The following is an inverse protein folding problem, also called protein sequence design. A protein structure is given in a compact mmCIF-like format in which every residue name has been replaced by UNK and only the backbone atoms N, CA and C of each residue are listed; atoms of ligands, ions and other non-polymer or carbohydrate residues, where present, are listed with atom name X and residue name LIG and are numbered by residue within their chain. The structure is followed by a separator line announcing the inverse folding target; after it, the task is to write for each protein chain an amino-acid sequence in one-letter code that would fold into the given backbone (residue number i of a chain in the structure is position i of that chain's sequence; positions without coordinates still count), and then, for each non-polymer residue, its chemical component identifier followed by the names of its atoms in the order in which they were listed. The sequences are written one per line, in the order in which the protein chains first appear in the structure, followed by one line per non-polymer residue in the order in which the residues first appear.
data_IF_506099756054
#
_entry.id   IF_506099756054
#
_cell.length_a   1.000
_cell.length_b   1.000
_cell.length_c   1.000
_cell.angle_alpha   90.00
_cell.angle_beta   90.00
_cell.angle_gamma   90.00
#
_symmetry.space_group_name_H-M   'P 1'
#
loop_
_entity.id
_entity.type
_entity.pdbx_description
1 polymer ?
#
# COMPACT_ATOMS: atom_id res chain seq x y z
N UNK A 1 3.94 -14.63 -5.10
CA UNK A 1 4.74 -14.80 -4.17
C UNK A 1 4.07 -14.69 -2.78
N UNK A 2 3.55 -14.12 -1.84
CA UNK A 2 2.15 -13.75 -1.05
C UNK A 2 1.45 -14.88 -0.91
N UNK A 3 0.71 -15.11 -1.70
CA UNK A 3 -0.45 -16.30 -1.74
C UNK A 3 0.38 -17.92 -1.48
N UNK A 4 1.30 -17.76 -2.52
CA UNK A 4 1.90 -19.32 -2.17
C UNK A 4 2.74 -19.29 -1.35
N UNK A 5 3.14 -18.54 0.00
CA UNK A 5 3.58 -18.24 0.82
C UNK A 5 2.62 -18.39 1.76
N UNK A 6 1.49 -17.79 1.88
CA UNK A 6 0.67 -18.28 2.80
C UNK A 6 -0.44 -19.58 2.65
N UNK A 7 -0.45 -20.38 1.06
CA UNK A 7 -0.46 -21.53 1.20
C UNK A 7 -0.20 -22.68 1.50
N UNK A 8 1.37 -22.37 1.58
CA UNK A 8 2.45 -22.74 2.05
C UNK A 8 2.06 -23.50 3.78
N UNK A 9 1.85 -21.99 4.06
CA UNK A 9 2.31 -21.89 5.41
C UNK A 9 0.76 -22.81 6.04
N UNK A 10 -0.30 -22.51 4.94
CA UNK A 10 -1.22 -23.34 5.54
C UNK A 10 -1.42 -24.95 5.39
N UNK A 11 -0.46 -25.52 4.31
CA UNK A 11 -0.20 -26.60 3.98
C UNK A 11 1.10 -27.38 5.13
N UNK A 12 1.79 -26.64 5.88
CA UNK A 12 2.79 -26.65 6.73
C UNK A 12 2.47 -27.01 7.68
N UNK A 13 0.63 -26.31 8.23
CA UNK A 13 0.08 -26.03 9.65
C UNK A 13 1.29 -25.33 10.82
N UNK A 14 1.88 -24.22 10.08
CA UNK A 14 2.57 -23.16 10.50
C UNK A 14 2.14 -22.89 11.88
N UNK A 15 2.75 -22.54 12.76
CA UNK A 15 1.97 -21.72 13.82
C UNK A 15 1.98 -20.33 13.66
N UNK A 16 1.23 -19.68 14.13
CA UNK A 16 0.57 -18.18 14.10
C UNK A 16 1.81 -17.28 14.22
N UNK A 17 2.38 -17.69 15.16
CA UNK A 17 3.57 -16.66 15.80
C UNK A 17 4.73 -16.58 14.30
N UNK A 18 4.99 -17.88 13.61
CA UNK A 18 5.71 -17.63 12.29
C UNK A 18 5.14 -16.79 11.40
N UNK A 19 4.12 -16.58 11.29
CA UNK A 19 3.30 -15.10 10.43
C UNK A 19 4.04 -13.92 10.60
N UNK A 20 4.10 -13.95 12.05
CA UNK A 20 4.91 -12.33 12.40
C UNK A 20 6.01 -12.44 12.56
N UNK A 21 6.35 -13.43 12.55
CA UNK A 21 8.06 -13.42 12.00
C UNK A 21 8.75 -13.35 10.54
N UNK A 22 7.73 -14.14 10.00
CA UNK A 22 7.83 -13.89 8.36
C UNK A 22 7.47 -12.31 7.89
N UNK A 23 6.63 -11.62 8.66
CA UNK A 23 6.36 -9.88 8.18
C UNK A 23 7.92 -9.40 8.56
N UNK A 24 8.13 -9.47 10.09
CA UNK A 24 9.14 -8.81 10.61
C UNK A 24 10.42 -9.54 9.97
N UNK A 25 10.77 -10.34 9.17
CA UNK A 25 12.38 -10.88 9.01
C UNK A 25 11.87 -10.66 7.30
N UNK A 26 10.85 -9.96 6.69
CA UNK A 26 10.62 -9.80 5.40
C UNK A 26 10.90 -7.79 5.59
N UNK A 27 10.25 -7.45 6.40
CA UNK A 27 10.44 -5.92 6.60
C UNK A 27 12.26 -5.66 6.72
N UNK A 28 12.69 -6.44 7.61
CA UNK A 28 14.02 -6.32 8.08
C UNK A 28 14.67 -6.47 6.31
N UNK A 29 14.62 -7.39 5.51
CA UNK A 29 14.92 -8.01 4.72
C UNK A 29 15.00 -6.88 3.33
N UNK A 30 13.80 -6.04 3.03
CA UNK A 30 13.44 -5.09 2.49
C UNK A 30 14.54 -3.89 2.96
N UNK A 31 14.66 -3.45 3.96
CA UNK A 31 15.75 -2.25 4.71
C UNK A 31 17.13 -2.58 4.23
N UNK A 32 17.53 -4.14 4.52
CA UNK A 32 18.93 -4.11 4.27
C UNK A 32 19.13 -4.12 2.77
N UNK A 33 18.23 -4.80 1.71
CA UNK A 33 18.38 -4.39 0.54
C UNK A 33 18.61 -3.41 0.07
N UNK A 34 17.73 -2.07 0.44
CA UNK A 34 17.43 -0.80 0.22
C UNK A 34 19.04 -0.12 0.80
N UNK A 35 19.40 -0.30 2.37
CA UNK A 35 20.65 0.17 2.59
C UNK A 35 21.60 -0.54 1.64
N UNK A 36 22.19 -1.98 1.75
CA UNK A 36 23.08 -2.42 0.28
C UNK A 36 23.35 -1.65 -0.89
N UNK A 37 21.95 -1.44 -1.78
CA UNK A 37 22.11 -0.64 -2.88
C UNK A 37 21.91 0.68 -2.42
N UNK A 38 21.62 1.22 -1.85
CA UNK A 38 21.91 2.68 -1.57
C UNK A 38 23.28 2.98 -1.71
N UNK A 39 24.30 2.17 -0.95
CA UNK A 39 25.77 2.12 -1.57
C UNK A 39 26.12 2.55 -2.50
N UNK A 40 25.25 2.32 -3.82
CA UNK A 40 25.97 1.72 -4.59
C UNK A 40 25.00 2.77 -5.69
N UNK A 41 23.92 3.38 -5.63
CA UNK A 41 22.88 3.76 -6.72
C UNK A 41 22.14 5.08 -5.79
N UNK A 42 22.46 5.04 -4.40
CA UNK A 42 21.75 6.30 -3.53
C UNK A 42 22.62 7.73 -3.68
N UNK A 43 24.10 8.01 -4.12
CA UNK A 43 24.63 9.18 -4.27
C UNK A 43 24.19 9.48 -6.09
N UNK A 44 24.34 11.06 -6.13
CA UNK A 44 24.38 11.74 -7.19
C UNK A 44 24.91 11.21 -8.83
N UNK A 45 26.01 10.88 -8.37
CA UNK A 45 26.73 10.65 -9.45
C UNK A 45 26.30 8.98 -10.16
N UNK A 46 25.28 8.22 -9.32
CA UNK A 46 24.92 7.01 -9.78
C UNK A 46 23.58 6.89 -9.56
N UNK A 47 22.65 8.31 -9.30
CA UNK A 47 21.04 8.57 -9.11
C UNK A 47 20.73 7.89 -10.62
N UNK A 48 20.95 7.66 -11.74
CA UNK A 48 20.23 6.99 -12.61
C UNK A 48 20.11 5.48 -12.30
N UNK A 49 20.69 4.40 -11.74
CA UNK A 49 20.72 3.42 -10.97
C UNK A 49 19.49 3.37 -9.86
N UNK A 50 19.04 4.73 -9.31
CA UNK A 50 18.23 4.05 -7.88
C UNK A 50 16.94 3.94 -8.58
N UNK A 51 16.64 4.69 -9.14
CA UNK A 51 15.00 3.45 -10.08
C UNK A 51 14.50 2.09 -10.05
N UNK A 52 15.15 1.87 -11.38
CA UNK A 52 15.60 0.18 -11.37
C UNK A 52 15.81 -0.46 -10.47
N UNK A 53 16.78 0.10 -9.57
CA UNK A 53 17.41 -1.04 -8.30
C UNK A 53 17.20 -0.74 -7.35
N UNK A 54 16.39 0.20 -6.48
CA UNK A 54 16.03 0.58 -5.58
C UNK A 54 14.32 0.72 -5.71
N UNK A 55 13.96 1.91 -6.38
CA UNK A 55 12.59 2.28 -6.53
C UNK A 55 11.83 1.45 -7.15
N UNK A 56 11.82 0.27 -7.73
CA UNK A 56 11.13 -0.13 -8.74
C UNK A 56 11.74 -1.84 -8.86
N UNK A 57 12.41 -2.08 -7.74
CA UNK A 57 12.56 -3.80 -7.38
C UNK A 57 12.00 -4.07 -6.56
N UNK A 58 11.34 -5.32 -6.85
CA UNK A 58 10.64 -6.17 -6.19
C UNK A 58 10.84 -6.20 -4.39
N UNK A 59 12.27 -6.79 -4.33
CA UNK A 59 12.93 -6.69 -2.75
C UNK A 59 12.95 -5.52 -2.21
N UNK A 60 12.69 -4.43 -2.68
CA UNK A 60 12.92 -2.91 -2.25
C UNK A 60 11.46 -2.37 -1.62
N UNK A 61 10.18 -3.23 -2.48
CA UNK A 61 9.09 -2.21 -2.35
C UNK A 61 7.93 -3.23 -1.48
N UNK A 62 8.02 -4.52 -1.65
CA UNK A 62 7.14 -5.60 -1.11
C UNK A 62 6.61 -5.49 0.39
N UNK A 63 7.72 -4.46 1.68
CA UNK A 63 7.28 -4.33 2.65
C UNK A 63 6.33 -3.38 2.88
N UNK A 64 6.19 -2.78 1.82
CA UNK A 64 5.41 -1.61 1.95
C UNK A 64 3.49 -2.20 1.70
N UNK A 65 3.67 -3.46 2.05
CA UNK A 65 2.14 -4.54 1.82
C UNK A 65 2.19 -4.61 3.58
N UNK A 66 3.07 -4.95 3.92
CA UNK A 66 3.25 -5.80 5.43
C UNK A 66 2.70 -4.99 7.08
N UNK A 67 2.44 -4.09 6.99
CA UNK A 67 1.62 -3.23 7.88
C UNK A 67 -0.09 -3.56 7.72
N UNK A 68 -0.55 -3.46 6.41
CA UNK A 68 -1.78 -3.54 5.93
C UNK A 68 -1.78 -5.20 6.30
N UNK A 69 -0.93 -6.03 6.00
CA UNK A 69 -1.00 -7.94 6.24
C UNK A 69 -1.37 -7.69 7.89
N UNK A 70 -0.38 -7.03 8.25
CA UNK A 70 -0.10 -7.29 10.39
C UNK A 70 -1.52 -6.98 10.86
N UNK A 71 -2.05 -5.62 10.19
CA UNK A 71 -3.37 -4.86 11.17
C UNK A 71 -4.46 -6.37 10.55
N UNK A 72 -4.65 -6.99 9.37
CA UNK A 72 -5.48 -7.82 8.71
C UNK A 72 -5.50 -9.17 10.01
N UNK A 73 -4.38 -9.63 10.38
CA UNK A 73 -3.99 -10.72 11.01
C UNK A 73 -4.34 -10.45 12.43
N UNK A 74 -3.70 -9.00 12.79
CA UNK A 74 -4.59 -8.76 14.09
C UNK A 74 -5.88 -8.54 14.37
N UNK A 75 -6.60 -8.65 13.44
CA UNK A 75 -7.85 -8.08 13.26
C UNK A 75 -8.95 -9.61 13.73
N UNK A 76 -8.17 -10.81 12.57
CA UNK A 76 -8.83 -12.08 12.52
C UNK A 76 -8.26 -12.97 13.72
N UNK A 77 -6.97 -12.72 14.49
CA UNK A 77 -6.49 -13.66 15.32
C UNK A 77 -6.75 -13.59 16.79
N UNK A 78 -6.23 -12.46 16.92
CA UNK A 78 -5.72 -11.19 17.86
C UNK A 78 -7.29 -9.81 18.61
N UNK A 79 -8.71 -11.09 18.98
CA UNK A 79 -9.59 -10.12 19.00
C UNK A 79 -9.35 -9.27 20.49
N UNK A 80 -8.90 -9.97 21.65
CA UNK A 80 -8.59 -9.00 22.86
C UNK A 80 -7.72 -7.94 22.30
N UNK A 81 -6.60 -8.17 21.78
CA UNK A 81 -5.47 -6.83 21.62
C UNK A 81 -6.38 -6.11 20.39
N UNK A 82 -7.36 -6.52 19.44
CA UNK A 82 -8.20 -6.06 18.72
C UNK A 82 -8.42 -4.64 19.19
N UNK A 83 -9.54 -5.57 20.08
CA UNK A 83 -10.77 -4.40 20.64
C UNK A 83 -10.10 -3.23 21.59
N UNK A 84 -8.54 -3.62 22.18
CA UNK A 84 -7.94 -2.49 23.04
C UNK A 84 -7.29 -1.28 21.50
N UNK A 85 -6.89 -1.72 20.92
CA UNK A 85 -6.04 -0.77 20.23
C UNK A 85 -7.46 -0.20 19.02
N UNK A 86 -9.01 -0.81 18.99
CA UNK A 86 -10.22 -0.19 18.62
C UNK A 86 -10.62 0.95 19.58
N UNK A 87 -10.26 0.60 20.80
CA UNK A 87 -10.60 1.25 22.14
C UNK A 87 -9.95 2.86 22.20
N UNK A 88 -8.76 2.88 21.52
CA UNK A 88 -7.49 3.89 21.20
C UNK A 88 -7.99 5.18 19.89
N UNK A 89 -8.70 4.35 18.66
CA UNK A 89 -9.08 5.17 17.86
C UNK A 89 -8.46 6.65 17.79
N UNK A 90 -8.91 7.56 18.50
CA UNK A 90 -8.43 8.96 18.59
C UNK A 90 -6.90 8.75 18.52
N UNK A 91 -6.26 8.35 19.59
CA UNK A 91 -4.28 8.37 19.83
C UNK A 91 -4.45 7.55 18.50
N UNK A 92 -4.37 6.65 17.62
CA UNK A 92 -4.35 5.89 16.22
C UNK A 92 -3.96 7.29 15.85
N UNK A 93 -5.33 7.51 15.46
CA UNK A 93 -5.59 8.96 14.51
C UNK A 93 -4.61 10.08 14.53
N UNK A 94 -4.05 10.28 15.55
CA UNK A 94 -3.35 11.23 15.37
C UNK A 94 -1.78 10.91 15.79
N UNK A 95 -1.63 9.43 15.96
CA UNK A 95 0.06 9.02 15.76
C UNK A 95 0.08 8.87 13.96
N UNK A 96 -1.44 8.40 13.20
CA UNK A 96 -0.93 8.53 12.28
C UNK A 96 -0.89 9.31 11.09
N UNK A 97 -1.84 10.68 11.90
CA UNK A 97 -1.79 11.75 11.36
C UNK A 97 -0.10 12.62 11.10
N UNK A 98 0.33 12.54 12.52
CA UNK A 98 1.71 13.43 13.00
C UNK A 98 2.63 12.61 12.28
N UNK A 99 2.80 10.90 11.73
CA UNK A 99 3.71 10.23 11.21
C UNK A 99 3.59 10.18 9.96
N UNK A 100 2.19 10.27 9.24
CA UNK A 100 2.29 10.53 7.54
C UNK A 100 2.28 11.90 7.20
N UNK A 101 2.47 13.20 7.83
CA UNK A 101 2.86 14.57 8.20
C UNK A 101 4.22 14.85 8.15
N UNK A 102 4.68 14.16 9.29
CA UNK A 102 6.11 14.45 9.48
C UNK A 102 6.82 13.52 8.22
N UNK A 103 6.46 12.18 7.37
CA UNK A 103 7.18 11.65 6.63
C UNK A 103 6.63 12.56 5.24
N UNK A 104 5.70 13.00 4.83
CA UNK A 104 5.20 13.82 3.57
C UNK A 104 6.34 15.11 3.70
N UNK A 105 6.60 15.71 5.14
CA UNK A 105 7.68 16.47 5.22
C UNK A 105 9.35 16.34 5.09
N UNK A 106 9.34 15.39 5.76
CA UNK A 106 10.68 14.81 5.69
C UNK A 106 10.95 14.48 3.82
N UNK A 107 10.42 13.81 3.31
CA UNK A 107 10.29 13.44 2.17
C UNK A 107 10.25 14.80 0.97
N UNK A 108 9.72 16.01 1.34
CA UNK A 108 9.65 16.93 0.29
C UNK A 108 10.87 17.75 0.82
N UNK A 109 11.38 17.59 1.84
CA UNK A 109 12.26 18.40 2.07
C UNK A 109 14.11 17.55 1.82
N UNK A 110 13.77 16.52 1.93
CA UNK A 110 15.53 16.08 2.23
C UNK A 110 15.54 14.35 1.81
N UNK A 111 14.38 13.93 0.80
CA UNK A 111 14.42 13.02 -0.38
C UNK A 111 15.61 12.53 -1.11
N UNK A 112 15.62 14.16 -1.68
CA UNK A 112 16.70 13.90 -2.78
C UNK A 112 17.15 15.69 -2.20
N UNK A 113 18.90 15.25 -2.21
CA UNK A 113 19.77 16.62 -2.25
C UNK A 113 20.59 16.78 -3.08
N UNK A 114 20.71 18.40 -3.53
CA UNK A 114 21.51 18.35 -4.14
C UNK A 114 22.94 18.22 -3.76
N UNK A 115 23.56 17.97 -4.70
CA UNK A 115 25.25 17.39 -4.38
C UNK A 115 25.23 16.61 -3.31
N UNK A 116 24.16 15.70 -3.52
CA UNK A 116 24.79 14.90 -2.07
C UNK A 116 23.84 13.01 -3.30
N UNK A 117 22.83 13.56 -3.81
CA UNK A 117 21.90 12.77 -3.98
C UNK A 117 20.40 12.03 -2.86
N UNK A 118 20.18 10.71 -2.95
CA UNK A 118 18.85 10.51 -2.04
C UNK A 118 19.52 10.11 -0.70
N UNK A 119 18.71 10.63 0.42
CA UNK A 119 18.71 10.42 1.63
C UNK A 119 18.88 9.00 1.85
N UNK A 120 20.44 8.53 2.48
CA UNK A 120 19.92 6.72 3.22
C UNK A 120 18.59 6.50 4.28
N UNK A 121 18.60 7.73 5.35
CA UNK A 121 17.57 7.16 6.01
C UNK A 121 16.03 7.55 5.29
N UNK A 122 15.82 8.04 4.35
CA UNK A 122 14.07 7.77 3.77
C UNK A 122 14.37 6.99 3.02
N UNK A 123 15.51 6.00 1.94
CA UNK A 123 15.70 5.49 1.36
C UNK A 123 15.55 4.12 2.36
N UNK A 124 15.98 3.45 3.38
CA UNK A 124 16.19 2.48 3.94
C UNK A 124 15.24 2.60 4.89
N UNK A 125 14.76 3.70 5.35
CA UNK A 125 13.64 3.43 6.24
C UNK A 125 12.11 4.33 5.88
N UNK A 126 12.57 5.55 5.01
CA UNK A 126 11.13 5.99 4.81
C UNK A 126 10.11 5.20 4.06
N UNK A 127 9.99 4.37 3.44
CA UNK A 127 8.93 3.42 2.18
C UNK A 127 8.41 2.91 3.80
N UNK A 128 8.72 1.78 4.22
CA UNK A 128 8.72 1.60 5.56
C UNK A 128 7.80 2.17 6.59
N UNK A 129 8.05 3.16 7.46
CA UNK A 129 7.50 4.18 8.29
C UNK A 129 6.56 4.72 7.42
N UNK A 130 6.58 5.08 6.28
CA UNK A 130 5.51 5.31 5.60
C UNK A 130 4.09 4.33 5.22
N UNK A 131 4.66 3.23 5.31
CA UNK A 131 3.86 2.50 4.86
C UNK A 131 2.92 1.75 6.92
N UNK A 132 3.82 2.13 7.67
CA UNK A 132 3.55 1.93 9.29
C UNK A 132 2.51 3.50 9.36
N UNK A 133 3.13 4.46 8.79
CA UNK A 133 1.69 5.44 9.48
C UNK A 133 0.79 5.24 8.70
N UNK A 134 0.45 4.81 7.64
CA UNK A 134 -0.76 4.80 7.18
C UNK A 134 -1.59 3.53 7.50
N UNK A 135 -0.53 2.80 7.86
CA UNK A 135 -1.06 1.59 8.78
C UNK A 135 -2.50 1.79 10.23
N UNK A 136 -1.45 2.74 10.40
CA UNK A 136 -1.95 3.28 12.04
C UNK A 136 -3.11 4.51 11.26
N UNK A 137 -3.28 5.16 10.53
CA UNK A 137 -4.21 5.63 9.53
C UNK A 137 -5.58 4.73 9.23
N UNK A 138 -5.09 3.70 9.09
CA UNK A 138 -6.27 2.19 8.70
C UNK A 138 -7.23 2.55 9.64
N UNK A 139 -6.11 1.78 10.75
CA UNK A 139 -6.33 1.07 12.29
C UNK A 139 -7.69 2.48 12.88
N UNK A 140 -7.02 3.98 12.51
CA UNK A 140 -7.87 4.68 12.61
C UNK A 140 -9.13 4.99 12.16
N UNK A 141 -9.39 4.24 10.94
CA UNK A 141 -10.65 4.88 10.11
C UNK A 141 -11.56 3.40 10.25
N UNK A 142 -10.95 2.22 11.18
CA UNK A 142 -11.79 0.74 11.38
C UNK A 142 -12.37 1.51 12.85
N UNK A 143 -11.70 2.14 13.81
CA UNK A 143 -12.30 2.68 14.80
C UNK A 143 -13.51 3.04 14.90
N UNK A 144 -14.32 2.35 15.62
CA UNK A 144 -15.21 3.20 16.39
C UNK A 144 -15.42 4.81 16.51
N UNK A 145 -14.02 4.76 17.82
CA UNK A 145 -14.45 6.11 18.49
C UNK A 145 -13.27 6.80 17.75
N UNK A 146 -13.01 7.21 16.72
CA UNK A 146 -12.40 7.72 15.66
C UNK A 146 -12.96 8.05 15.13
N UNK A 147 -13.02 10.07 14.86
CA UNK A 147 -13.95 10.81 13.66
C UNK A 147 -13.69 10.53 12.10
N UNK A 148 -12.52 9.73 11.67
CA UNK A 148 -12.19 9.39 10.91
C UNK A 148 -13.34 8.56 10.20
N UNK A 149 -13.99 7.41 10.99
CA UNK A 149 -14.84 6.57 10.45
C UNK A 149 -15.63 6.79 10.15
N UNK A 150 -16.31 8.03 10.76
CA UNK A 150 -17.38 9.22 10.59
C UNK A 150 -17.42 10.23 9.53
N UNK A 151 -16.51 10.33 8.86
CA UNK A 151 -16.16 11.26 7.72
C UNK A 151 -16.64 10.79 6.31
N UNK A 152 -17.43 11.26 5.88
CA UNK A 152 -17.74 11.08 4.14
C UNK A 152 -17.60 12.24 3.63
N UNK A 153 -16.02 11.43 2.78
CA UNK A 153 -15.89 12.75 1.64
C UNK A 153 -17.04 12.05 0.30
N UNK A 154 -16.74 13.05 -0.05
CA UNK A 154 -17.97 12.38 -1.55
C UNK A 154 -16.89 12.54 -2.58
N UNK A 155 -17.44 11.23 -3.27
CA UNK A 155 -16.11 10.63 -4.33
C UNK A 155 -15.37 9.88 -3.65
N UNK A 156 -15.03 9.87 -2.47
CA UNK A 156 -14.01 8.77 -2.12
C UNK A 156 -14.46 7.39 -2.24
N UNK A 157 -15.11 6.74 -2.01
CA UNK A 157 -15.58 5.75 -2.00
C UNK A 157 -15.85 5.11 -3.60
N UNK A 158 -16.16 5.19 -4.79
CA UNK A 158 -16.10 5.29 -5.95
C UNK A 158 -14.33 5.51 -6.55
N UNK A 159 -13.78 6.25 -6.07
CA UNK A 159 -12.17 6.61 -6.28
C UNK A 159 -11.60 5.57 -5.77
N UNK A 160 -11.91 4.90 -4.39
CA UNK A 160 -11.49 3.69 -3.54
C UNK A 160 -11.48 2.14 -4.40
N UNK A 161 -13.04 2.55 -4.80
CA UNK A 161 -13.10 1.07 -6.04
C UNK A 161 -12.01 1.16 -6.86
N UNK A 162 -12.17 2.21 -7.58
CA UNK A 162 -10.97 2.09 -8.94
C UNK A 162 -10.02 2.32 -8.65
N UNK A 163 -9.25 2.45 -7.46
CA UNK A 163 -8.07 2.83 -7.10
C UNK A 163 -6.59 2.02 -7.76
N UNK A 164 -7.29 0.56 -7.80
CA UNK A 164 -6.71 -0.60 -8.36
C UNK A 164 -6.23 -0.15 -9.95
N UNK A 165 -7.23 -0.25 -10.85
CA UNK A 165 -7.80 0.07 -11.86
C UNK A 165 -6.69 1.51 -12.12
N UNK A 166 -6.92 2.82 -11.61
CA UNK A 166 -6.46 3.71 -12.04
C UNK A 166 -4.46 3.06 -11.66
N UNK A 167 -4.34 2.81 -10.76
CA UNK A 167 -2.88 2.66 -10.30
C UNK A 167 -2.27 1.68 -11.33
N UNK A 168 -3.08 0.57 -12.01
CA UNK A 168 -2.22 -0.11 -13.31
C UNK A 168 -1.90 0.64 -14.43
N UNK A 169 -3.33 1.78 -14.42
CA UNK A 169 -3.17 2.49 -15.96
C UNK A 169 -2.88 3.63 -15.91
N UNK A 170 -2.55 4.66 -15.29
CA UNK A 170 -1.79 5.60 -14.82
C UNK A 170 -0.87 6.14 -15.55
N UNK A 171 0.48 5.34 -15.76
CA UNK A 171 1.58 5.37 -16.06
C UNK A 171 1.34 5.03 -17.85
N UNK A 172 1.08 3.87 -18.78
CA UNK A 172 0.69 3.84 -20.15
C UNK A 172 -0.47 5.10 -20.42
N UNK A 173 -1.69 5.23 -19.87
CA UNK A 173 -2.17 6.77 -20.09
C UNK A 173 -1.14 7.95 -20.11
N UNK A 174 -0.34 8.44 -18.71
CA UNK A 174 0.30 9.63 -19.02
C UNK A 174 1.01 9.38 -20.00
N UNK A 175 2.15 8.51 -20.58
CA UNK A 175 2.55 8.53 -21.12
C UNK A 175 2.16 8.79 -22.56
N UNK A 176 1.09 7.78 -23.25
CA UNK A 176 0.72 7.82 -24.53
C UNK A 176 0.16 9.47 -24.70
N UNK A 177 -1.09 9.74 -23.66
CA UNK A 177 -1.22 11.26 -23.68
C UNK A 177 0.04 12.28 -23.90
N UNK A 178 0.97 11.91 -22.96
CA UNK A 178 2.02 12.88 -23.45
C UNK A 178 2.89 13.53 -24.68
N UNK A 179 2.77 11.90 -24.95
CA UNK A 179 3.57 12.35 -26.42
C UNK A 179 1.92 12.54 -27.71
N UNK A 180 1.12 12.32 -27.43
CA UNK A 180 0.16 12.44 -28.23
C UNK A 180 -0.39 14.26 -28.07
N UNK A 181 0.06 14.91 -26.91
CA UNK A 181 -0.16 15.94 -26.91
C UNK A 181 0.77 17.01 -26.66
N UNK A 182 2.48 16.90 -27.11
CA UNK A 182 3.35 17.31 -27.08
C UNK A 182 3.38 17.89 -28.67
N UNK A 183 3.08 18.04 -29.30
CA UNK A 183 2.68 19.25 -30.60
C UNK A 183 1.98 20.25 -30.38
N UNK A 184 0.75 20.06 -29.47
CA UNK A 184 0.07 21.23 -29.15
C UNK A 184 0.56 22.31 -28.36
N UNK A 185 2.06 21.80 -27.81
CA UNK A 185 2.68 22.65 -26.44
C UNK A 185 1.98 23.37 -25.36
N UNK A 186 0.59 22.35 -24.77
CA UNK A 186 -0.17 22.91 -23.94
C UNK A 186 1.09 23.38 -22.78
N UNK A 187 0.42 24.18 -21.78
CA UNK A 187 0.67 24.95 -20.34
C UNK A 187 0.94 23.72 -19.50
N UNK A 188 1.63 23.56 -19.23
CA UNK A 188 2.16 22.16 -17.83
C UNK A 188 0.88 22.02 -16.87
N UNK A 189 0.32 23.24 -16.26
CA UNK A 189 -1.15 22.84 -16.11
C UNK A 189 -2.24 22.44 -16.34
N UNK A 190 -2.49 22.72 -17.26
CA UNK A 190 -3.50 22.21 -18.36
C UNK A 190 -3.09 20.96 -18.89
N UNK A 191 -2.01 20.31 -19.48
CA UNK A 191 -1.50 19.26 -19.59
C UNK A 191 -1.68 18.20 -18.44
N UNK A 192 -1.44 18.29 -17.44
CA UNK A 192 -1.78 18.07 -15.59
C UNK A 192 -2.68 17.74 -15.45
N UNK A 193 -4.26 18.40 -15.55
CA UNK A 193 -5.50 18.76 -15.47
C UNK A 193 -5.39 17.17 -16.60
N UNK A 194 -5.55 17.48 -17.94
CA UNK A 194 -5.48 16.66 -18.78
C UNK A 194 -5.50 15.43 -19.02
N UNK A 195 -4.00 14.76 -18.05
CA UNK A 195 -3.25 14.10 -18.03
C UNK A 195 -3.83 12.80 -16.73
N UNK A 196 -4.57 13.84 -15.81
CA UNK A 196 -5.22 12.97 -14.28
C UNK A 196 -6.83 12.75 -14.70
N UNK A 197 -7.40 13.72 -15.49
CA UNK A 197 -9.12 13.42 -15.78
C UNK A 197 -8.70 12.19 -17.40
N UNK A 198 -7.75 11.60 -17.49
CA UNK A 198 -7.93 10.77 -18.28
C UNK A 198 -6.97 9.52 -17.49
N UNK A 199 -6.24 9.38 -17.11
CA UNK A 199 -5.80 8.45 -15.72
C UNK A 199 -7.54 8.44 -15.00
N UNK A 200 -8.16 8.91 -14.84
CA UNK A 200 -9.39 8.82 -13.81
C UNK A 200 -10.39 7.99 -14.35
N UNK A 201 -10.29 8.49 -16.20
CA UNK A 201 -11.44 8.10 -16.81
C UNK A 201 -11.24 6.86 -17.01
N UNK A 202 -9.94 6.61 -17.58
CA UNK A 202 -9.59 5.29 -17.99
C UNK A 202 -9.14 4.00 -16.99
N UNK A 203 -8.71 4.66 -15.54
CA UNK A 203 -9.47 3.75 -14.56
C UNK A 203 -10.43 3.36 -13.95
N UNK A 204 -11.40 4.59 -14.09
CA UNK A 204 -13.03 4.17 -13.86
C UNK A 204 -13.35 2.81 -15.20
N UNK A 205 -12.99 3.56 -16.64
CA UNK A 205 -13.52 2.68 -17.18
C UNK A 205 -12.72 0.56 -17.27
N UNK A 206 -11.41 0.84 -16.72
CA UNK A 206 -11.01 -0.60 -16.39
C UNK A 206 -11.70 -1.02 -15.26
N UNK A 207 -11.92 -0.36 -14.39
CA UNK A 207 -12.80 -1.25 -13.26
C UNK A 207 -14.04 -1.70 -13.52
N UNK A 208 -14.77 -1.35 -14.45
CA UNK A 208 -15.95 -1.08 -14.23
C UNK A 208 -16.43 -2.40 -15.64
N UNK A 209 -15.34 -2.44 -16.49
CA UNK A 209 -15.45 -3.45 -17.96
C UNK A 209 -14.68 -4.57 -17.29
N UNK A 210 -13.75 -4.41 -16.46
CA UNK A 210 -12.87 -5.33 -16.32
C UNK A 210 -12.87 -5.94 -14.56
N UNK A 211 -12.53 -5.11 -13.78
CA UNK A 211 -12.40 -5.45 -12.09
C UNK A 211 -13.52 -5.75 -11.53
N UNK A 212 -14.49 -5.14 -11.83
CA UNK A 212 -15.86 -5.36 -11.23
C UNK A 212 -16.34 -6.33 -11.66
N UNK A 213 -16.51 -7.06 -13.25
CA UNK A 213 -17.23 -8.38 -12.93
C UNK A 213 -16.28 -9.30 -12.83
N UNK A 214 -15.36 -9.51 -12.71
CA UNK A 214 -14.07 -10.56 -12.58
C UNK A 214 -14.77 -10.53 -10.82
N UNK A 215 -14.75 -9.27 -9.89
CA UNK A 215 -15.04 -9.51 -8.73
C UNK A 215 -16.40 -10.12 -8.27
N UNK A 216 -17.64 -9.75 -9.68
CA UNK A 216 -18.50 -10.36 -9.07
C UNK A 216 -18.90 -11.86 -9.65
N UNK A 217 -18.09 -12.19 -10.74
CA UNK A 217 -17.76 -13.86 -10.64
C UNK A 217 -16.84 -14.31 -9.35
N UNK A 218 -16.34 -14.07 -9.08
CA UNK A 218 -15.19 -14.59 -7.53
C UNK A 218 -16.75 -14.42 -6.48
N UNK A 219 -17.16 -13.52 -6.14
CA UNK A 219 -18.32 -13.43 -5.06
C UNK A 219 -19.37 -14.70 -5.36
N UNK A 220 -19.40 -14.70 -6.77
CA UNK A 220 -20.29 -16.25 -6.99
C UNK A 220 -20.04 -17.20 -6.72
N UNK A 221 -18.65 -17.55 -7.10
CA UNK A 221 -18.24 -19.06 -6.90
C UNK A 221 -17.72 -19.41 -5.12
N UNK A 222 -17.38 -18.47 -4.87
CA UNK A 222 -17.21 -18.00 -2.70
C UNK A 222 -18.45 -18.43 -2.41
N UNK A 223 -19.47 -18.27 -3.38
CA UNK A 223 -20.75 -18.48 -2.43
C UNK A 223 -21.55 -19.90 -2.94
N UNK A 224 -20.78 -20.40 -4.01
CA UNK A 224 -21.26 -21.56 -4.83
C UNK A 224 -20.30 -23.09 -3.83
N UNK A 225 -19.29 -22.31 -3.35
CA UNK A 225 -18.50 -23.73 -2.81
C UNK A 225 -19.59 -23.88 -1.20
N UNK A 226 -19.21 -25.21 -1.17
CA UNK A 226 -19.97 -25.70 -0.13
C UNK A 226 -19.12 -25.39 1.16
N UNK A 227 -19.84 -24.91 2.27
CA UNK A 227 -19.41 -24.51 3.63
C UNK A 227 -18.98 -25.66 4.33
N UNK A 228 -17.28 -25.77 3.56
CA UNK A 228 -16.88 -27.08 4.55
C UNK A 228 -16.25 -26.40 5.85
N UNK A 229 -16.26 -26.50 6.72
CA UNK A 229 -15.55 -26.78 7.88
C UNK A 229 -16.11 -25.48 8.99
N UNK A 230 -16.93 -25.30 9.43
CA UNK A 230 -17.21 -24.62 10.84
C UNK A 230 -17.64 -25.93 11.79
N UNK A 231 -17.07 -26.76 11.81
CA UNK A 231 -17.06 -27.54 12.24
C UNK A 231 -16.27 -27.49 14.34
N UNK A 232 -16.89 -26.50 15.00
CA UNK A 232 -16.18 -26.18 16.65
C UNK A 232 -17.81 -26.91 17.29
N UNK A 233 -17.40 -27.76 17.76
CA UNK A 233 -18.97 -28.32 19.12
C UNK A 233 -18.24 -27.69 19.94
N UNK A 234 -19.41 -26.91 20.33
CA UNK A 234 -20.04 -26.24 21.34
C UNK A 234 -19.62 -27.23 22.75
N UNK A 235 -18.41 -27.55 23.69
CA UNK A 235 -19.10 -28.34 24.50
C UNK A 235 -19.86 -27.69 25.80
N UNK A 236 -20.98 -28.58 26.04
CA UNK A 236 -22.17 -28.24 27.00
C UNK A 236 -21.26 -27.64 28.61
#
# INVERSE_FOLDING_TARGET
MLPLLVLLGLRLRAPRWSAWLLIAALMTLAIVARSLLWQRYGREADAAGYYPNIYYATLCRFDEFLPGVAVALLRSFHPALWQRLMARGRTLLLAGVLGSSAMFYALGRWYYIDGHGYSFFLTAFGYTLMALAFALLLCAALSPVSPLRHWRIPGAYPLALASYSIYLSHKPIAHALSQALAPYALPSWLLAVAITASCLAGGALLYWSVERPFLRLRERDARAAPAQASGVASPA
#
